data_IF_616853290978
#
_entry.id   IF_616853290978
#
_cell.length_a   1.000
_cell.length_b   1.000
_cell.length_c   1.000
_cell.angle_alpha   90.00
_cell.angle_beta   90.00
_cell.angle_gamma   90.00
#
_symmetry.space_group_name_H-M   'P 1'
#
loop_
_entity.id
_entity.type
_entity.pdbx_description
1 polymer ?
#
# COMPACT_ATOMS: atom_id res chain seq x y z
N UNK A 1 -19.07 10.59 -11.27
CA UNK A 1 -18.68 11.58 -9.91
C UNK A 1 -17.61 12.26 -9.97
N UNK A 2 -17.46 13.73 -9.83
CA UNK A 2 -15.80 14.11 -9.59
C UNK A 2 -15.61 13.75 -8.11
N UNK A 3 -14.56 13.05 -7.69
CA UNK A 3 -13.84 13.33 -6.38
C UNK A 3 -13.89 14.14 -5.89
N UNK A 4 -14.89 14.93 -4.72
CA UNK A 4 -14.65 16.25 -4.21
C UNK A 4 -13.35 16.74 -3.18
N UNK A 5 -13.00 15.35 -2.30
CA UNK A 5 -12.68 15.84 -1.48
C UNK A 5 -11.25 15.14 -1.21
N UNK A 6 -10.13 15.14 -1.67
CA UNK A 6 -8.94 14.45 -1.17
C UNK A 6 -9.10 14.05 0.28
N UNK A 7 -8.98 12.47 -0.04
CA UNK A 7 -8.52 11.86 1.59
C UNK A 7 -7.86 12.64 2.12
N UNK A 8 -7.44 12.35 3.63
CA UNK A 8 -6.46 13.18 4.57
C UNK A 8 -5.32 11.87 4.50
N UNK A 9 -4.11 12.52 5.11
CA UNK A 9 -3.10 11.54 5.10
C UNK A 9 -3.21 9.92 6.24
N UNK A 10 -4.09 10.53 6.46
CA UNK A 10 -4.38 9.62 7.59
C UNK A 10 -5.39 8.45 7.10
N UNK A 11 -6.28 8.81 6.06
CA UNK A 11 -7.54 7.99 5.43
C UNK A 11 -6.39 7.01 4.31
N UNK A 12 -5.68 8.22 3.97
CA UNK A 12 -4.71 7.13 3.05
C UNK A 12 -3.82 5.95 3.40
N UNK A 13 -3.03 6.56 4.47
CA UNK A 13 -2.10 5.34 5.31
C UNK A 13 -3.15 4.48 5.87
N UNK A 14 -4.08 4.65 6.34
CA UNK A 14 -5.39 3.46 7.00
C UNK A 14 -5.70 2.57 5.49
N UNK A 15 -5.94 3.39 4.53
CA UNK A 15 -6.20 2.49 3.56
C UNK A 15 -4.99 1.40 2.42
N UNK A 16 -3.92 2.04 2.82
CA UNK A 16 -2.88 1.66 2.53
C UNK A 16 -2.28 0.22 3.51
N UNK A 17 -2.44 0.73 4.70
CA UNK A 17 -1.75 -0.59 5.70
C UNK A 17 -3.38 -1.44 6.09
N UNK A 18 -4.39 -1.17 5.41
CA UNK A 18 -5.62 -2.72 5.01
C UNK A 18 -4.82 -2.76 3.86
N UNK A 19 -5.03 -2.57 2.80
CA UNK A 19 -4.46 -3.40 1.47
C UNK A 19 -2.95 -3.86 1.73
N UNK A 20 -2.12 -3.59 2.77
CA UNK A 20 -0.94 -4.52 3.35
C UNK A 20 -1.25 -5.54 3.74
N UNK A 21 -2.78 -5.44 5.00
CA UNK A 21 -3.25 -6.60 4.97
C UNK A 21 -3.62 -8.11 4.67
N UNK A 22 -4.22 -7.37 3.26
CA UNK A 22 -5.24 -8.40 2.33
C UNK A 22 -4.18 -9.64 1.82
N UNK A 23 -2.48 -8.96 2.17
CA UNK A 23 -1.53 -10.49 1.74
C UNK A 23 -1.59 -11.55 3.04
N UNK A 24 -1.71 -10.90 4.31
CA UNK A 24 -1.77 -12.14 5.13
C UNK A 24 -3.14 -13.21 4.73
N UNK A 25 -1.83 -14.49 4.96
CA UNK A 25 -2.47 -15.94 4.97
C UNK A 25 -2.77 -16.02 6.02
N UNK A 26 -3.64 -15.53 7.62
CA UNK A 26 -4.00 -16.14 8.05
C UNK A 26 -5.61 -15.75 7.93
N UNK A 27 -6.08 -17.35 7.84
CA UNK A 27 -7.70 -17.53 7.41
C UNK A 27 -8.64 -16.35 8.87
N UNK A 28 -8.08 -16.27 9.94
CA UNK A 28 -9.41 -15.69 10.60
C UNK A 28 -9.21 -13.96 10.96
N UNK A 29 -7.84 -13.67 10.85
CA UNK A 29 -7.54 -12.06 10.73
C UNK A 29 -6.37 -11.47 10.34
N UNK A 30 -6.75 -10.72 9.26
CA UNK A 30 -5.40 -10.16 8.57
C UNK A 30 -5.30 -8.54 8.95
N UNK A 31 -4.11 -8.54 9.33
CA UNK A 31 -3.48 -7.84 10.09
C UNK A 31 -2.67 -6.97 8.95
N UNK A 32 -2.08 -5.62 8.93
CA UNK A 32 -1.47 -5.01 8.47
C UNK A 32 -0.43 -3.53 9.07
N UNK A 33 0.58 -3.50 8.82
CA UNK A 33 1.07 -2.31 9.43
C UNK A 33 2.23 -1.59 8.10
N UNK A 34 2.05 -0.01 8.38
CA UNK A 34 2.65 0.82 7.54
C UNK A 34 3.44 1.70 7.97
N UNK A 35 4.76 1.88 8.30
CA UNK A 35 5.13 3.36 9.00
C UNK A 35 5.58 4.44 7.91
N UNK A 36 5.53 5.69 8.62
CA UNK A 36 5.68 6.61 7.73
C UNK A 36 6.50 7.54 8.48
N UNK A 37 7.60 8.20 7.51
CA UNK A 37 8.32 9.52 7.97
C UNK A 37 7.14 10.93 8.48
N UNK A 38 7.23 11.57 9.43
CA UNK A 38 6.37 12.61 9.93
C UNK A 38 6.41 13.72 8.95
N UNK A 39 7.62 13.87 7.94
CA UNK A 39 7.93 15.02 7.21
C UNK A 39 7.44 14.81 6.07
N UNK A 40 8.56 13.92 5.42
CA UNK A 40 8.56 13.72 4.07
C UNK A 40 7.15 12.96 3.62
N UNK A 41 6.59 12.44 4.82
CA UNK A 41 5.33 11.25 4.66
C UNK A 41 5.88 10.23 3.66
N UNK A 42 6.51 9.53 3.55
CA UNK A 42 7.08 8.83 2.92
C UNK A 42 7.26 7.16 3.63
N UNK A 43 6.43 6.09 2.97
CA UNK A 43 6.63 4.93 3.61
C UNK A 43 8.09 4.47 4.01
N UNK A 44 8.19 4.34 5.40
CA UNK A 44 9.45 3.74 5.64
C UNK A 44 9.78 1.92 5.88
N UNK A 45 8.43 1.33 6.05
CA UNK A 45 8.03 -0.25 6.00
C UNK A 45 6.78 -0.40 5.89
N UNK A 46 6.88 -1.55 5.14
CA UNK A 46 5.63 -2.14 5.69
C UNK A 46 5.41 -3.50 6.33
N UNK A 47 4.25 -4.06 6.91
CA UNK A 47 4.06 -5.57 7.65
C UNK A 47 2.55 -6.23 7.60
N UNK A 48 2.83 -7.45 7.20
CA UNK A 48 1.11 -8.11 7.62
C UNK A 48 1.57 -8.93 8.63
N UNK A 49 0.95 -9.80 9.20
CA UNK A 49 1.30 -10.69 10.24
C UNK A 49 0.82 -12.39 9.04
N UNK A 50 1.45 -13.00 9.55
CA UNK A 50 1.86 -14.49 8.82
C UNK A 50 2.94 -15.36 9.54
N UNK A 51 3.34 -16.17 9.04
CA UNK A 51 4.58 -17.07 9.45
C UNK A 51 6.10 -16.56 9.51
N UNK A 52 7.28 -17.23 9.73
CA UNK A 52 8.30 -16.30 9.31
C UNK A 52 8.65 -17.01 8.00
N UNK A 53 9.77 -16.28 7.54
CA UNK A 53 10.11 -17.37 5.69
C UNK A 53 10.64 -18.62 5.95
N UNK A 54 9.96 -19.44 5.42
CA UNK A 54 10.90 -21.36 5.47
C UNK A 54 9.46 -21.70 6.44
N UNK A 55 8.60 -21.19 6.82
CA UNK A 55 7.20 -22.00 7.39
C UNK A 55 6.69 -22.11 6.23
N UNK A 56 6.03 -23.47 6.84
CA UNK A 56 4.63 -23.73 5.60
C UNK A 56 3.81 -23.02 5.81
N UNK A 57 3.04 -23.06 5.09
CA UNK A 57 1.60 -22.24 4.78
C UNK A 57 0.70 -23.58 4.92
N UNK A 58 0.12 -24.37 5.59
CA UNK A 58 -0.64 -25.52 5.71
C UNK A 58 -1.33 -25.22 7.01
N UNK A 59 -3.12 -25.54 6.68
CA UNK A 59 -3.62 -25.03 7.39
C UNK A 59 -4.09 -25.94 9.03
N UNK A 60 -3.02 -26.93 9.64
CA UNK A 60 -2.67 -27.44 10.47
C UNK A 60 -2.13 -26.11 10.98
N UNK A 61 -1.06 -25.41 11.07
CA UNK A 61 -0.22 -24.26 11.50
C UNK A 61 -1.41 -23.00 12.06
N UNK A 62 -2.41 -23.00 11.10
CA UNK A 62 -3.25 -22.10 12.03
C UNK A 62 -4.24 -22.32 12.68
N UNK A 63 -4.30 -23.58 13.47
CA UNK A 63 -4.99 -24.01 14.22
C UNK A 63 -4.76 -23.11 15.96
N UNK A 64 -5.77 -22.96 16.64
CA UNK A 64 -5.57 -21.90 17.75
C UNK A 64 -4.25 -22.76 18.91
N UNK A 65 -3.43 -21.88 19.30
CA UNK A 65 -2.38 -22.90 19.81
C UNK A 65 -0.85 -22.78 19.39
N UNK A 66 -0.98 -23.78 17.96
CA UNK A 66 0.54 -23.47 16.85
C UNK A 66 0.29 -22.55 15.76
N UNK A 67 -1.06 -21.81 15.84
CA UNK A 67 -1.14 -20.32 15.58
C UNK A 67 0.01 -19.33 16.17
N UNK A 68 -0.65 -19.29 17.31
CA UNK A 68 0.10 -18.20 18.47
C UNK A 68 1.47 -18.26 18.68
N UNK A 69 1.92 -19.65 18.55
CA UNK A 69 3.13 -19.51 18.71
C UNK A 69 4.31 -19.56 17.28
N UNK A 70 3.78 -19.45 16.33
CA UNK A 70 4.30 -18.77 14.96
C UNK A 70 4.09 -18.10 13.89
N UNK A 71 2.83 -17.37 14.94
CA UNK A 71 2.12 -16.05 13.89
C UNK A 71 3.48 -14.94 13.84
N UNK A 72 3.94 -14.24 13.51
CA UNK A 72 4.80 -13.07 13.39
C UNK A 72 3.82 -11.94 12.95
N UNK A 73 3.14 -11.01 14.04
CA UNK A 73 2.45 -9.71 13.97
C UNK A 73 2.89 -8.78 13.01
N UNK A 74 1.89 -8.13 12.58
CA UNK A 74 2.17 -6.88 11.31
C UNK A 74 3.37 -5.93 11.65
N UNK A 75 3.10 -5.47 12.71
CA UNK A 75 3.93 -4.85 13.48
C UNK A 75 5.41 -5.02 13.52
N UNK A 76 5.79 -6.11 14.17
CA UNK A 76 6.85 -6.67 14.18
C UNK A 76 7.39 -6.97 12.86
N UNK A 77 6.59 -7.26 11.87
CA UNK A 77 6.99 -7.67 10.45
C UNK A 77 7.64 -6.16 10.28
N UNK A 78 6.87 -5.11 10.10
CA UNK A 78 7.18 -3.78 9.60
C UNK A 78 8.74 -3.04 10.26
N UNK A 79 8.75 -3.37 11.69
CA UNK A 79 10.52 -3.48 12.55
C UNK A 79 10.87 -4.13 11.55
N UNK A 80 11.09 -4.98 11.29
CA UNK A 80 11.93 -6.28 11.34
C UNK A 80 12.30 -6.35 9.69
N UNK A 81 11.27 -5.25 8.61
CA UNK A 81 11.43 -5.34 7.43
C UNK A 81 11.93 -4.13 7.27
N UNK A 82 12.10 -3.46 8.07
CA UNK A 82 12.48 -1.60 7.86
C UNK A 82 13.90 -1.39 7.35
N UNK A 83 14.87 -2.65 7.42
CA UNK A 83 16.23 -2.36 6.95
C UNK A 83 17.16 -1.54 7.68
N UNK A 84 17.38 -0.30 6.51
CA UNK A 84 18.21 0.51 6.83
C UNK A 84 17.28 1.61 7.09
N UNK A 85 15.85 1.53 6.75
CA UNK A 85 15.04 3.02 7.50
C UNK A 85 15.00 3.51 8.85
N UNK A 86 15.09 3.76 9.51
CA UNK A 86 14.99 4.99 10.40
C UNK A 86 13.59 5.18 10.96
N UNK A 87 13.14 4.74 11.78
CA UNK A 87 11.96 4.34 12.09
C UNK A 87 11.57 5.28 13.71
N UNK A 88 12.85 6.34 14.12
CA UNK A 88 13.06 7.28 15.00
C UNK A 88 11.61 8.19 14.47
N UNK A 89 11.42 8.92 15.66
CA UNK A 89 10.11 10.34 15.25
C UNK A 89 8.67 9.46 14.03
N UNK A 90 8.71 8.37 14.21
CA UNK A 90 7.93 7.77 12.60
C UNK A 90 6.80 7.57 13.33
N UNK A 91 5.37 7.57 12.19
CA UNK A 91 4.02 7.10 12.63
C UNK A 91 3.65 5.69 12.28
N UNK A 92 3.29 4.90 13.22
CA UNK A 92 2.60 3.64 12.44
C UNK A 92 0.99 3.73 12.12
N UNK A 93 0.90 3.16 11.08
CA UNK A 93 -0.66 2.98 10.84
C UNK A 93 -0.87 1.43 10.86
N UNK A 94 -1.67 0.95 11.47
CA UNK A 94 -2.26 -0.66 11.66
C UNK A 94 -3.49 -0.72 11.68
N UNK A 95 -4.08 -1.81 11.34
CA UNK A 95 -5.17 -2.27 11.27
C UNK A 95 -6.11 -2.79 12.77
N UNK A 96 -4.96 -3.35 13.38
CA UNK A 96 -5.69 -3.99 14.61
C UNK A 96 -4.87 -3.22 15.69
N UNK A 97 -5.45 -3.10 16.90
CA UNK A 97 -4.55 -2.04 18.29
C UNK A 97 -3.54 -2.79 18.24
N UNK A 98 -2.26 -2.32 18.81
CA UNK A 98 -0.82 -3.74 18.96
C UNK A 98 -1.17 -3.78 20.23
N UNK A 99 -0.79 -5.54 20.51
CA UNK A 99 -0.45 -5.90 21.29
C UNK A 99 0.67 -5.59 22.57
N UNK A 100 0.64 -6.04 23.37
CA UNK A 100 1.65 -5.31 24.39
C UNK A 100 3.43 -5.63 23.62
N UNK A 101 3.54 -6.90 23.03
CA UNK A 101 4.82 -6.91 22.86
C UNK A 101 5.12 -5.88 21.38
N UNK A 102 4.60 -6.25 20.58
CA UNK A 102 4.25 -4.90 19.11
C UNK A 102 4.60 -3.37 20.10
N UNK A 103 4.10 -3.03 20.95
CA UNK A 103 3.62 -1.83 21.50
C UNK A 103 5.51 -1.36 21.94
N UNK A 104 5.96 -2.30 22.58
CA UNK A 104 7.63 -2.29 23.27
C UNK A 104 8.08 -2.31 21.85
N UNK A 105 8.17 -3.25 20.77
CA UNK A 105 8.92 -3.15 19.52
C UNK A 105 8.71 -1.50 19.03
N UNK A 106 7.69 -0.90 19.12
CA UNK A 106 7.19 0.32 18.30
C UNK A 106 8.16 1.23 18.97
N UNK A 107 7.56 1.24 20.44
CA UNK A 107 8.62 2.08 21.06
C UNK A 107 10.07 2.08 21.25
N UNK A 108 10.67 1.51 20.88
CA UNK A 108 12.03 0.85 21.09
C UNK A 108 12.78 0.89 19.56
N UNK A 109 11.91 0.97 18.53
CA UNK A 109 12.20 1.32 17.32
C UNK A 109 12.19 2.89 16.82
N UNK A 110 11.67 3.74 17.79
CA UNK A 110 11.25 4.52 17.58
C UNK A 110 10.09 5.45 17.73
N UNK A 111 9.19 4.92 17.28
CA UNK A 111 7.68 5.24 16.84
C UNK A 111 7.16 6.22 18.45
N UNK A 112 6.86 7.28 17.35
CA UNK A 112 6.26 8.28 18.36
C UNK A 112 4.42 7.97 18.08
N UNK A 113 4.02 8.17 17.24
CA UNK A 113 2.26 7.90 16.92
C UNK A 113 2.13 6.53 16.29
N UNK A 114 0.79 6.14 16.52
CA UNK A 114 0.32 4.90 16.12
C UNK A 114 -1.37 5.69 15.93
N UNK A 115 -1.70 4.54 14.92
CA UNK A 115 -2.88 5.14 13.89
C UNK A 115 -3.49 3.69 14.17
N UNK A 116 -4.70 3.36 14.32
CA UNK A 116 -5.71 1.98 14.45
C UNK A 116 -6.76 1.80 13.99
N UNK A 117 -6.99 1.15 12.94
CA UNK A 117 -8.77 0.63 12.37
C UNK A 117 -9.23 -0.17 13.18
N UNK A 118 -9.00 -0.97 14.20
CA UNK A 118 -9.92 -2.01 14.63
C UNK A 118 -9.24 -2.30 16.13
N UNK A 119 -9.74 -2.76 17.11
CA UNK A 119 -10.13 -2.97 18.94
C UNK A 119 -9.83 -3.88 18.80
N UNK A 120 -9.07 -4.71 20.05
CA UNK A 120 -9.10 -6.18 20.95
C UNK A 120 -8.88 -5.70 22.21
N UNK A 121 -9.94 -6.08 22.85
CA UNK A 121 -10.61 -5.50 24.21
C UNK A 121 -9.25 -6.56 24.96
N UNK A 122 -8.81 -7.63 25.00
CA UNK A 122 -7.98 -8.02 25.03
C UNK A 122 -6.60 -7.51 25.02
N UNK A 123 -5.87 -6.33 24.65
CA UNK A 123 -5.03 -5.44 24.13
C UNK A 123 -5.08 -4.10 24.77
N UNK A 124 -6.38 -3.64 25.18
CA UNK A 124 -6.46 -2.14 25.19
C UNK A 124 -5.83 -2.21 26.76
N UNK A 125 -5.57 -2.23 27.44
CA UNK A 125 -5.57 -2.35 29.03
C UNK A 125 -3.71 -1.79 29.11
N UNK A 126 -3.16 -3.09 28.98
CA UNK A 126 -1.64 -3.15 29.15
C UNK A 126 -1.19 -2.48 28.15
N UNK A 127 -1.48 -2.54 26.94
CA UNK A 127 -0.55 -1.82 25.75
C UNK A 127 -0.91 0.03 25.94
N UNK A 128 -2.16 0.32 26.34
CA UNK A 128 -2.44 2.07 26.46
C UNK A 128 -1.22 2.16 27.50
N UNK A 129 -1.25 1.75 28.92
CA UNK A 129 -0.44 1.97 29.71
C UNK A 129 1.13 1.75 29.05
N UNK A 130 1.54 1.38 28.26
CA UNK A 130 2.99 1.01 27.75
C UNK A 130 3.24 2.34 27.21
N UNK A 131 2.22 2.80 26.05
CA UNK A 131 2.38 3.41 25.19
C UNK A 131 2.55 5.17 26.31
N UNK A 132 1.59 5.23 26.73
CA UNK A 132 1.15 6.11 27.82
C UNK A 132 2.59 6.69 28.38
N UNK A 133 3.23 5.75 29.61
CA UNK A 133 4.47 5.73 30.07
C UNK A 133 5.19 6.07 28.81
N UNK A 134 5.72 5.73 28.03
CA UNK A 134 6.62 6.00 26.60
C UNK A 134 6.45 7.16 25.97
N UNK A 135 5.66 8.10 25.99
CA UNK A 135 5.14 8.99 25.22
C UNK A 135 4.47 8.54 24.23
N UNK A 136 3.94 7.63 24.08
CA UNK A 136 3.55 7.54 22.47
C UNK A 136 1.93 7.53 22.17
N UNK A 137 1.72 8.67 20.96
CA UNK A 137 0.05 9.17 21.17
C UNK A 137 -0.15 8.12 20.57
N UNK A 138 -1.45 7.46 20.49
CA UNK A 138 -2.18 6.67 20.32
C UNK A 138 -3.75 6.90 19.22
N UNK A 139 -4.14 6.62 18.34
CA UNK A 139 -5.51 7.58 17.88
C UNK A 139 -6.32 6.32 17.00
N UNK A 140 -7.61 6.02 17.13
CA UNK A 140 -8.37 5.56 16.63
C UNK A 140 -8.36 6.25 14.96
N UNK A 141 -8.76 5.55 14.13
CA UNK A 141 -8.89 5.94 12.86
C UNK A 141 -10.47 5.80 12.43
N UNK A 142 -11.08 6.78 11.89
CA UNK A 142 -11.81 7.06 11.51
C UNK A 142 -12.61 6.03 10.30
N UNK A 143 -13.58 5.43 9.92
CA UNK A 143 -13.66 4.93 9.28
C UNK A 143 -14.70 4.96 8.30
N UNK A 144 -15.21 5.87 8.06
CA UNK A 144 -16.21 6.81 7.24
C UNK A 144 -17.30 7.11 7.66
N UNK A 145 -18.63 7.77 7.66
CA UNK A 145 -19.26 8.51 8.09
C UNK A 145 -20.24 7.47 9.26
N UNK A 146 -20.81 6.46 9.72
CA UNK A 146 -21.32 5.75 9.83
C UNK A 146 -20.31 4.80 10.98
N UNK A 147 -18.72 5.25 10.62
CA UNK A 147 -17.65 4.57 11.61
C UNK A 147 -17.58 2.93 11.89
N UNK A 148 -18.62 2.05 10.89
CA UNK A 148 -18.30 0.96 11.18
C UNK A 148 -17.45 0.34 10.16
N UNK A 149 -17.03 -1.29 10.15
CA UNK A 149 -15.80 -1.73 9.44
C UNK A 149 -16.55 -2.29 8.00
N UNK A 150 -18.04 -2.18 8.09
CA UNK A 150 -18.37 -2.34 7.11
C UNK A 150 -18.66 -1.52 6.32
N UNK A 151 -19.38 -0.35 6.37
CA UNK A 151 -18.96 1.03 5.69
C UNK A 151 -17.61 1.18 5.19
N UNK A 152 -16.91 1.42 6.06
CA UNK A 152 -15.30 1.34 5.55
C UNK A 152 -15.29 0.42 4.16
N UNK A 153 -15.36 -0.97 3.84
CA UNK A 153 -15.48 -1.91 3.26
C UNK A 153 -16.21 -0.98 2.01
N UNK A 154 -17.56 -0.69 2.23
CA UNK A 154 -18.33 -0.31 1.01
C UNK A 154 -17.42 1.11 0.58
N UNK A 155 -17.12 2.09 1.80
CA UNK A 155 -16.44 3.00 1.31
C UNK A 155 -15.14 2.79 0.33
N UNK A 156 -14.67 2.03 0.54
CA UNK A 156 -12.50 1.58 0.07
C UNK A 156 -13.24 0.80 -1.69
N UNK A 157 -14.15 0.31 -1.21
CA UNK A 157 -14.43 -0.34 -2.41
C UNK A 157 -15.21 0.50 -3.48
N UNK A 158 -15.57 1.00 -2.92
CA UNK A 158 -16.29 2.59 -4.29
C UNK A 158 -15.09 3.43 -4.57
N UNK A 159 -13.79 3.87 -3.69
CA UNK A 159 -13.24 4.57 -3.96
C UNK A 159 -12.53 3.87 -5.12
N UNK A 160 -12.20 2.58 -4.80
CA UNK A 160 -11.64 1.81 -5.95
C UNK A 160 -12.06 1.98 -7.17
N UNK A 161 -13.38 1.10 -7.15
CA UNK A 161 -14.16 1.53 -8.21
C UNK A 161 -14.39 2.53 -8.93
N UNK A 162 -14.26 3.91 -8.54
CA UNK A 162 -14.15 4.96 -9.23
C UNK A 162 -13.25 5.11 -10.02
N UNK A 163 -11.53 5.42 -9.02
CA UNK A 163 -10.56 4.92 -9.33
C UNK A 163 -10.30 3.66 -11.25
N UNK A 164 -11.09 2.66 -10.62
CA UNK A 164 -10.90 1.88 -11.94
C UNK A 164 -11.73 2.26 -12.66
N UNK A 165 -12.73 3.21 -13.09
CA UNK A 165 -13.62 3.30 -14.15
C UNK A 165 -12.80 4.67 -14.71
N UNK A 166 -11.83 5.12 -13.90
CA UNK A 166 -11.75 6.61 -14.93
C UNK A 166 -10.43 5.94 -15.33
N UNK A 167 -9.43 4.50 -15.24
CA UNK A 167 -8.82 3.75 -15.88
C UNK A 167 -9.68 2.76 -16.72
N UNK A 168 -10.66 2.68 -16.79
CA UNK A 168 -11.35 2.12 -17.88
C UNK A 168 -11.25 2.02 -19.31
N UNK A 169 -10.80 1.10 -19.93
CA UNK A 169 -10.30 1.34 -21.31
C UNK A 169 -11.26 0.54 -22.04
N UNK A 170 -11.96 1.84 -22.95
CA UNK A 170 -12.90 1.27 -24.20
C UNK A 170 -11.84 0.39 -25.44
N UNK A 171 -12.23 -0.64 -25.64
CA UNK A 171 -11.91 -1.31 -27.08
C UNK A 171 -10.94 -2.55 -27.07
N UNK A 172 -10.17 -3.00 -27.83
CA UNK A 172 -9.42 -4.65 -27.68
C UNK A 172 -8.39 -3.82 -27.97
N UNK A 173 -6.63 -4.24 -27.25
CA UNK A 173 -5.59 -3.73 -27.86
C UNK A 173 -4.97 -3.79 -29.16
N UNK A 174 -4.57 -3.28 -29.76
CA UNK A 174 -4.11 -2.68 -31.05
C UNK A 174 -3.12 -2.59 -31.36
N UNK A 175 -2.17 -1.98 -32.39
CA UNK A 175 -1.00 -1.60 -32.73
C UNK A 175 0.14 -2.25 -32.16
N UNK A 176 1.30 -1.21 -31.93
CA UNK A 176 2.42 -1.47 -30.83
C UNK A 176 2.27 -2.27 -29.82
N UNK A 177 0.95 -1.92 -28.74
CA UNK A 177 0.66 -1.95 -27.28
C UNK A 177 -0.43 -3.69 -27.86
N UNK A 178 -0.96 -4.18 -28.88
CA UNK A 178 -1.07 -5.45 -28.81
C UNK A 178 -0.33 -6.40 -29.04
N UNK A 179 1.03 -5.91 -29.65
CA UNK A 179 2.64 -6.64 -30.02
C UNK A 179 3.18 -6.98 -28.57
N UNK A 180 3.10 -5.61 -27.67
CA UNK A 180 3.83 -5.73 -26.25
C UNK A 180 2.50 -6.56 -25.73
N UNK A 181 1.42 -7.09 -25.40
CA UNK A 181 0.32 -7.90 -25.03
C UNK A 181 1.10 -9.14 -25.46
N UNK A 182 0.94 -9.29 -26.66
CA UNK A 182 1.10 -10.86 -26.80
C UNK A 182 2.58 -11.53 -26.81
N UNK A 183 3.32 -10.83 -26.84
CA UNK A 183 5.00 -10.99 -26.47
C UNK A 183 5.35 -11.20 -24.90
N UNK A 184 3.99 -10.87 -24.19
CA UNK A 184 4.78 -10.74 -22.79
C UNK A 184 3.65 -12.23 -21.72
N UNK A 185 2.76 -12.54 -22.61
CA UNK A 185 2.12 -13.57 -21.62
C UNK A 185 2.71 -14.43 -20.83
N UNK A 186 3.92 -14.44 -20.84
CA UNK A 186 4.20 -15.65 -19.72
C UNK A 186 4.60 -15.04 -18.47
N UNK A 187 4.85 -13.63 -18.91
CA UNK A 187 5.34 -12.50 -17.27
C UNK A 187 3.83 -12.36 -16.45
N UNK A 188 2.76 -12.63 -17.65
CA UNK A 188 1.57 -12.01 -16.81
C UNK A 188 0.89 -13.38 -16.18
N UNK A 189 1.68 -14.69 -16.68
CA UNK A 189 1.10 -15.59 -16.46
C UNK A 189 1.59 -16.01 -15.43
N UNK A 190 3.29 -16.35 -15.30
CA UNK A 190 4.10 -16.26 -13.95
C UNK A 190 3.65 -15.20 -12.75
N UNK A 191 4.46 -15.26 -11.84
CA UNK A 191 4.68 -14.17 -10.98
C UNK A 191 6.24 -13.98 -10.27
N UNK A 192 6.28 -13.18 -9.41
CA UNK A 192 7.60 -12.39 -8.58
C UNK A 192 8.03 -13.55 -8.04
N UNK A 193 9.20 -14.54 -8.20
CA UNK A 193 9.49 -15.46 -7.13
C UNK A 193 9.87 -14.45 -6.21
N UNK A 194 8.85 -15.07 -4.76
CA UNK A 194 9.43 -14.57 -3.44
C UNK A 194 10.99 -14.84 -2.92
N UNK A 195 11.72 -14.26 -2.74
CA UNK A 195 12.70 -14.35 -1.76
C UNK A 195 12.39 -15.57 -0.70
N UNK A 196 11.41 -15.40 0.10
CA UNK A 196 10.85 -16.41 1.33
C UNK A 196 10.14 -17.34 0.74
N UNK A 197 10.96 -18.80 0.38
CA UNK A 197 10.13 -20.17 -0.30
C UNK A 197 9.00 -20.24 0.84
N UNK A 198 7.79 -20.57 0.27
CA UNK A 198 6.51 -20.39 1.18
C UNK A 198 5.80 -21.72 0.62
N UNK A 199 5.50 -22.98 0.81
CA UNK A 199 4.52 -24.03 0.18
C UNK A 199 3.15 -23.32 0.64
N UNK A 200 2.81 -22.75 -0.44
CA UNK A 200 1.49 -22.10 -0.32
C UNK A 200 0.64 -23.32 -0.46
N UNK A 201 -0.86 -23.63 0.48
CA UNK A 201 -1.92 -24.37 0.23
C UNK A 201 -2.77 -23.15 0.66
N UNK A 202 -4.08 -23.13 -0.16
CA UNK A 202 -5.11 -22.44 0.03
C UNK A 202 -5.40 -20.77 -0.69
N UNK A 203 -6.58 -20.39 -1.07
CA UNK A 203 -6.74 -19.49 -1.73
C UNK A 203 -6.56 -18.18 -1.10
N UNK A 204 -5.75 -17.23 -2.07
CA UNK A 204 -5.51 -15.84 -1.22
C UNK A 204 -5.82 -15.18 -2.15
N UNK A 205 -6.82 -13.65 -1.95
CA UNK A 205 -7.46 -13.32 -2.71
C UNK A 205 -6.48 -12.01 -3.72
N UNK A 206 -5.14 -12.54 -3.63
CA UNK A 206 -4.38 -11.65 -4.09
C UNK A 206 -2.96 -12.85 -4.14
N UNK A 207 -2.71 -13.59 -4.58
CA UNK A 207 -2.16 -15.00 -4.34
C UNK A 207 -0.56 -14.02 -4.79
N UNK A 208 -1.04 -13.79 -6.30
CA UNK A 208 0.28 -13.37 -6.99
C UNK A 208 0.60 -11.62 -6.75
N UNK A 209 1.77 -11.78 -6.37
CA UNK A 209 2.67 -10.47 -6.06
C UNK A 209 2.48 -9.37 -6.72
N UNK A 210 2.62 -9.91 -8.11
CA UNK A 210 2.13 -8.86 -9.53
C UNK A 210 0.57 -7.87 -9.44
N UNK A 211 -0.10 -8.73 -8.88
CA UNK A 211 -1.59 -8.50 -8.49
C UNK A 211 -1.67 -7.49 -7.24
N UNK A 212 -0.99 -7.96 -6.00
CA UNK A 212 -0.67 -7.15 -4.89
C UNK A 212 -0.34 -6.18 -5.15
N UNK A 213 1.09 -5.65 -5.81
CA UNK A 213 1.80 -4.78 -6.22
C UNK A 213 0.88 -3.49 -6.63
N UNK A 214 0.29 -4.51 -8.40
CA UNK A 214 -0.58 -3.40 -8.53
C UNK A 214 -1.83 -3.04 -8.13
N UNK A 215 -2.52 -3.85 -7.06
CA UNK A 215 -3.09 -3.17 -5.97
C UNK A 215 -3.08 -1.61 -5.31
N UNK A 216 -1.85 -1.86 -4.47
CA UNK A 216 -1.07 -0.60 -4.09
C UNK A 216 -1.10 0.07 -4.60
N UNK A 217 -1.01 0.13 -5.78
CA UNK A 217 -0.15 1.41 -6.68
C UNK A 217 -1.97 2.03 -6.89
N UNK A 218 -3.02 0.92 -7.15
CA UNK A 218 -4.33 1.20 -7.52
C UNK A 218 -4.80 2.17 -6.24
N UNK A 219 -4.28 1.93 -4.70
CA UNK A 219 -4.60 2.54 -3.70
C UNK A 219 -3.82 3.80 -3.47
N UNK A 220 -2.97 3.98 -3.81
CA UNK A 220 -2.01 5.00 -4.37
C UNK A 220 -2.92 5.95 -4.96
N UNK A 221 -3.31 5.73 -6.13
CA UNK A 221 -4.20 6.25 -7.02
C UNK A 221 -5.07 7.41 -6.23
N UNK A 222 -6.01 6.53 -5.33
CA UNK A 222 -7.37 6.98 -4.92
C UNK A 222 -7.14 8.44 -4.13
N UNK A 223 -5.39 9.36 -3.75
CA UNK A 223 -5.40 10.17 -3.19
C UNK A 223 -5.21 11.17 -4.01
N UNK A 224 -5.24 11.18 -5.53
CA UNK A 224 -4.84 12.38 -6.48
C UNK A 224 -6.40 12.49 -6.57
N UNK A 225 -6.24 14.36 -6.78
CA UNK A 225 -7.25 14.90 -7.13
C UNK A 225 -8.08 14.93 -8.59
N UNK A 226 -6.83 14.56 -9.46
CA UNK A 226 -7.14 14.87 -11.17
C UNK A 226 -6.27 13.83 -11.63
N UNK A 227 -6.79 13.19 -12.21
CA UNK A 227 -6.15 12.28 -13.22
C UNK A 227 -5.63 11.15 -12.18
N UNK A 228 -6.35 10.17 -11.63
CA UNK A 228 -5.85 9.28 -10.42
C UNK A 228 -5.22 8.11 -10.99
N UNK A 229 -3.52 8.56 -11.03
CA UNK A 229 -2.42 8.04 -11.26
C UNK A 229 -1.70 7.40 -10.02
N UNK A 230 -1.22 5.96 -9.65
CA UNK A 230 -0.41 5.64 -8.22
C UNK A 230 0.76 4.90 -9.82
N UNK A 231 1.75 5.05 -8.20
CA UNK A 231 2.87 4.19 -8.56
C UNK A 231 4.01 3.53 -7.35
N UNK A 232 4.49 2.35 -7.66
CA UNK A 232 4.86 1.62 -6.77
C UNK A 232 6.22 1.25 -6.82
N UNK A 233 7.23 1.86 -6.17
CA UNK A 233 8.79 0.61 -7.00
C UNK A 233 8.96 0.08 -5.61
N UNK A 234 9.57 -1.38 -5.77
CA UNK A 234 10.02 -2.21 -5.25
C UNK A 234 10.81 -2.73 -5.21
N UNK A 235 12.20 -3.32 -4.30
CA UNK A 235 12.97 -3.48 -4.49
C UNK A 235 13.36 -5.56 -5.16
N UNK A 236 13.65 -5.24 -6.14
CA UNK A 236 13.32 -6.91 -7.11
C UNK A 236 14.18 -8.38 -6.52
N UNK A 237 15.14 -8.04 -5.16
CA UNK A 237 15.85 -8.98 -4.85
C UNK A 237 14.53 -9.37 -3.62
N UNK A 238 13.80 -8.80 -2.87
CA UNK A 238 13.07 -8.21 -1.07
C UNK A 238 11.93 -8.61 -1.56
N UNK A 239 11.59 -7.92 -2.63
CA UNK A 239 10.37 -7.24 -2.55
C UNK A 239 9.53 -6.23 -1.63
N UNK A 240 10.45 -5.78 -1.16
CA UNK A 240 10.41 -4.60 0.03
C UNK A 240 10.10 -3.35 -0.82
N UNK A 241 8.59 -2.91 0.03
CA UNK A 241 8.17 -1.55 -1.09
C UNK A 241 9.25 -0.35 -0.63
N UNK A 242 9.91 0.38 -1.81
CA UNK A 242 10.79 1.10 -1.48
C UNK A 242 10.25 2.66 -1.46
N UNK A 243 9.44 2.67 -2.70
CA UNK A 243 8.53 4.40 -2.54
C UNK A 243 6.95 3.55 -2.89
N UNK A 244 5.88 4.25 -2.49
CA UNK A 244 4.91 4.64 -2.90
C UNK A 244 3.92 5.63 -3.24
N UNK A 245 3.59 6.38 -4.00
CA UNK A 245 3.09 7.25 -4.41
C UNK A 245 1.89 7.42 -6.01
N UNK A 246 1.46 8.98 -5.70
CA UNK A 246 0.55 9.16 -6.13
C UNK A 246 0.70 10.33 -7.23
N UNK A 247 0.18 10.46 -8.00
CA UNK A 247 0.94 11.64 -8.92
C UNK A 247 -0.17 13.27 -8.31
N UNK A 248 0.48 14.21 -8.46
CA UNK A 248 -0.25 15.83 -7.60
C UNK A 248 0.52 16.44 -7.28
N UNK A 249 0.52 18.02 -6.79
CA UNK A 249 1.89 18.70 -6.39
C UNK A 249 2.70 18.49 -5.55
N UNK A 250 3.91 19.38 -5.97
CA UNK A 250 4.49 18.94 -4.88
C UNK A 250 4.39 19.42 -3.61
N UNK A 251 5.19 19.25 -2.23
CA UNK A 251 4.77 19.52 -0.84
C UNK A 251 4.27 20.66 -0.36
N UNK A 252 4.86 21.64 -1.23
CA UNK A 252 5.06 23.24 -1.11
C UNK A 252 3.76 23.79 -1.99
N UNK A 253 3.07 23.33 -2.71
CA UNK A 253 2.61 23.99 -4.21
C UNK A 253 1.10 23.61 -4.00
N UNK A 254 0.38 24.89 -3.53
CA UNK A 254 -1.16 24.61 -3.71
C UNK A 254 -1.68 23.55 -4.57
N UNK A 255 -3.46 22.84 -4.04
CA UNK A 255 -3.69 22.18 -5.12
C UNK A 255 -4.84 22.92 -6.35
N UNK A 256 -5.10 24.30 -6.00
CA UNK A 256 -5.28 25.09 -6.88
C UNK A 256 -4.67 25.40 -8.13
N UNK A 257 -2.77 25.24 -7.99
CA UNK A 257 -1.99 25.16 -8.86
C UNK A 257 -2.32 24.96 -10.37
N UNK A 258 -1.61 25.95 -11.36
CA UNK A 258 -2.10 25.31 -13.28
C UNK A 258 -0.98 23.52 -12.97
N UNK A 259 -2.34 22.80 -14.00
CA UNK A 259 -1.86 20.92 -13.97
C UNK A 259 -0.66 20.67 -14.49
N UNK A 260 0.15 21.58 -14.84
CA UNK A 260 1.68 21.25 -15.36
C UNK A 260 2.37 21.27 -14.38
N UNK A 261 1.91 21.98 -13.17
CA UNK A 261 2.98 22.08 -12.13
C UNK A 261 2.68 20.47 -10.88
N UNK A 262 1.62 19.74 -11.66
CA UNK A 262 1.98 18.47 -11.29
C UNK A 262 3.05 17.57 -11.79
N UNK A 263 3.58 16.81 -10.89
CA UNK A 263 4.29 15.60 -10.29
C UNK A 263 3.71 13.70 -10.73
N UNK A 264 4.37 13.36 -11.70
CA UNK A 264 3.62 12.26 -12.23
C UNK A 264 3.59 11.15 -10.81
N UNK A 265 2.94 10.27 -11.10
CA UNK A 265 3.20 8.65 -9.19
C UNK A 265 4.73 8.38 -9.51
N UNK A 266 5.03 8.31 -10.78
CA UNK A 266 6.15 6.98 -10.92
C UNK A 266 7.36 7.91 -10.53
N UNK A 267 7.45 9.58 -11.43
CA UNK A 267 8.42 10.49 -10.87
C UNK A 267 8.67 10.72 -9.38
N UNK A 268 7.50 10.73 -8.77
CA UNK A 268 7.01 10.83 -7.56
C UNK A 268 8.02 9.50 -6.59
N UNK A 269 7.73 8.47 -6.88
CA UNK A 269 8.18 6.88 -6.23
C UNK A 269 9.81 6.96 -6.54
N UNK A 270 10.13 7.74 -7.57
CA UNK A 270 11.41 7.27 -8.31
C UNK A 270 12.40 8.20 -7.05
N UNK A 271 11.92 9.47 -7.44
CA UNK A 271 12.75 10.71 -6.25
C UNK A 271 12.44 10.31 -4.66
N UNK A 272 10.98 9.52 -4.24
CA UNK A 272 11.31 9.05 -2.78
C UNK A 272 11.98 7.58 -2.39
N UNK A 273 12.58 7.03 -3.49
CA UNK A 273 12.98 5.83 -3.42
C UNK A 273 14.06 5.85 -2.11
N UNK A 274 14.07 4.57 -1.25
CA UNK A 274 15.24 4.68 -0.26
C UNK A 274 16.12 3.26 -1.10
N UNK A 275 17.47 3.43 -1.02
CA UNK A 275 18.53 2.64 -1.55
C UNK A 275 19.24 3.50 -3.23
N UNK A 276 20.37 3.31 -2.97
CA UNK A 276 21.31 3.41 -4.20
C UNK A 276 21.84 2.25 -4.76
N UNK A 277 21.63 1.88 -5.50
CA UNK A 277 22.15 0.34 -6.38
C UNK A 277 21.71 -0.83 -6.00
N UNK A 278 20.05 -0.72 -6.31
CA UNK A 278 19.86 -1.81 -6.73
C UNK A 278 18.43 -2.31 -8.06
N UNK A 279 18.27 -2.95 -8.17
CA UNK A 279 17.54 -3.19 -9.56
C UNK A 279 15.97 -3.35 -8.69
N UNK A 280 15.33 -2.50 -9.19
CA UNK A 280 14.11 -2.29 -8.94
C UNK A 280 12.99 -2.90 -9.81
N UNK A 281 11.93 -3.07 -9.37
CA UNK A 281 10.45 -3.35 -9.97
C UNK A 281 9.72 -2.25 -9.73
N UNK A 282 8.60 -1.74 -11.28
CA UNK A 282 7.66 -0.50 -10.95
C UNK A 282 6.32 -1.43 -11.47
N UNK A 283 5.34 -0.99 -10.34
CA UNK A 283 3.92 -1.00 -10.93
C UNK A 283 3.59 0.28 -10.69
N UNK A 284 2.43 0.89 -11.90
CA UNK A 284 2.03 2.23 -11.99
C UNK A 284 0.73 1.72 -12.76
N UNK A 285 -0.38 2.65 -12.69
CA UNK A 285 -1.68 2.60 -12.70
C UNK A 285 -2.10 2.93 -14.32
N UNK A 286 -0.77 3.69 -14.63
CA UNK A 286 -0.43 3.69 -16.03
C UNK A 286 0.45 3.77 -16.94
N UNK A 287 0.80 3.90 -17.85
CA UNK A 287 2.06 4.00 -18.57
C UNK A 287 2.55 5.59 -18.77
N UNK A 288 4.17 4.91 -19.20
CA UNK A 288 4.77 6.06 -18.45
C UNK A 288 4.88 7.25 -20.22
N UNK A 289 5.11 8.73 -20.02
CA UNK A 289 5.20 9.86 -20.74
C UNK A 289 6.89 9.38 -21.21
N UNK A 290 7.29 10.00 -22.06
CA UNK A 290 9.11 9.99 -22.93
C UNK A 290 9.66 10.87 -21.34
N UNK A 291 9.32 11.52 -20.52
CA UNK A 291 10.31 11.93 -19.19
C UNK A 291 10.46 11.23 -18.09
N UNK A 292 9.09 10.61 -17.92
CA UNK A 292 8.75 9.24 -17.01
C UNK A 292 9.82 8.37 -17.32
N UNK A 293 9.71 7.47 -19.00
CA UNK A 293 10.17 6.43 -18.85
C UNK A 293 12.05 6.83 -19.21
N UNK A 294 12.29 8.12 -19.35
CA UNK A 294 14.07 8.16 -19.46
C UNK A 294 14.23 8.25 -17.42
N UNK A 295 13.31 8.90 -16.95
CA UNK A 295 13.58 8.44 -15.71
C UNK A 295 13.76 6.97 -14.86
N UNK A 296 12.96 5.74 -15.07
CA UNK A 296 12.60 4.92 -14.90
C UNK A 296 13.93 3.85 -15.90
N UNK A 297 14.82 4.20 -16.57
CA UNK A 297 15.64 3.12 -16.76
C UNK A 297 16.70 4.43 -16.38
N UNK A 298 17.07 5.40 -16.22
CA UNK A 298 18.18 6.08 -15.50
C UNK A 298 17.86 5.65 -13.92
N UNK A 299 17.14 5.00 -13.42
CA UNK A 299 16.82 4.57 -12.02
C UNK A 299 16.80 2.58 -12.35
N UNK A 300 17.19 2.42 -13.43
CA UNK A 300 17.54 1.09 -13.68
C UNK A 300 16.50 0.48 -13.24
N UNK A 301 15.18 0.72 -13.34
CA UNK A 301 14.19 -0.21 -13.11
C UNK A 301 14.40 -1.26 -14.49
N UNK A 302 14.09 -2.36 -13.75
CA UNK A 302 14.25 -3.84 -14.81
C UNK A 302 12.99 -4.05 -15.06
N UNK A 303 11.89 -4.09 -14.59
CA UNK A 303 10.28 -4.61 -14.95
C UNK A 303 9.54 -3.90 -14.77
N UNK A 304 8.69 -3.31 -15.57
CA UNK A 304 7.35 -2.25 -15.34
C UNK A 304 6.55 -2.92 -15.91
N UNK A 305 5.53 -3.41 -14.80
CA UNK A 305 4.46 -3.71 -15.06
C UNK A 305 3.23 -2.38 -14.70
N UNK A 306 1.82 -2.55 -15.46
CA UNK A 306 1.50 -1.33 -15.75
C UNK A 306 -0.19 -1.45 -16.29
N UNK A 307 -1.09 -0.38 -16.20
CA UNK A 307 -2.72 -0.74 -16.26
C UNK A 307 -2.40 0.63 -17.33
N UNK A 308 -3.03 0.11 -18.41
CA UNK A 308 -2.90 0.72 -19.48
C UNK A 308 -4.16 0.80 -20.48
N UNK A 309 -4.27 1.75 -21.11
CA UNK A 309 -5.40 2.11 -22.54
C UNK A 309 -5.19 1.19 -23.34
N UNK A 310 -5.69 0.59 -23.94
CA UNK A 310 -5.64 -0.34 -24.78
C UNK A 310 -5.25 -0.19 -26.16
N UNK A 311 -4.69 1.21 -26.52
CA UNK A 311 -3.89 2.25 -27.62
C UNK A 311 -2.79 2.63 -26.88
N UNK A 312 -1.55 2.95 -28.01
CA UNK A 312 -0.01 3.96 -27.53
C UNK A 312 -0.64 4.68 -28.62
N UNK A 313 -0.94 6.27 -27.96
CA UNK A 313 -0.67 7.51 -29.20
C UNK A 313 0.03 8.41 -28.33
N UNK A 314 0.22 9.10 -29.80
CA UNK A 314 1.53 10.24 -29.48
C UNK A 314 3.13 9.57 -29.84
N UNK A 315 3.98 9.50 -28.15
CA UNK A 315 5.19 9.36 -28.24
C UNK A 315 5.12 7.93 -28.04
N UNK A 316 4.00 7.15 -27.44
CA UNK A 316 3.96 5.59 -27.02
C UNK A 316 5.27 4.54 -27.62
N UNK A 317 5.25 4.83 -28.84
CA UNK A 317 6.50 4.16 -29.89
C UNK A 317 8.02 4.34 -29.19
N UNK A 318 7.96 5.77 -29.28
CA UNK A 318 9.36 6.11 -29.00
C UNK A 318 9.58 5.94 -27.47
N UNK A 319 8.52 6.24 -26.13
CA UNK A 319 8.41 5.54 -25.02
C UNK A 319 9.21 3.70 -24.63
N UNK A 320 8.41 3.22 -25.40
CA UNK A 320 8.31 1.35 -25.84
C UNK A 320 10.34 1.39 -26.41
N UNK A 321 10.60 2.21 -27.33
CA UNK A 321 12.08 2.25 -27.73
C UNK A 321 13.14 2.39 -26.71
N UNK A 322 12.80 3.63 -25.95
CA UNK A 322 13.62 3.89 -25.16
C UNK A 322 13.63 2.61 -23.55
N UNK A 323 12.74 2.23 -23.38
CA UNK A 323 12.77 1.07 -22.40
C UNK A 323 13.14 -0.07 -22.81
N UNK A 324 13.52 -0.45 -24.21
CA UNK A 324 13.95 -1.76 -24.76
C UNK A 324 15.22 -1.48 -24.83
N UNK A 325 15.57 -0.40 -25.54
CA UNK A 325 17.13 -0.27 -25.45
C UNK A 325 18.21 -0.25 -23.95
N UNK A 326 17.20 0.51 -22.65
CA UNK A 326 17.19 0.31 -21.60
C UNK A 326 17.33 -1.24 -20.73
N UNK A 327 16.93 -2.04 -22.02
CA UNK A 327 16.88 -3.36 -21.39
C UNK A 327 15.88 -3.58 -20.01
N UNK A 328 14.83 -2.84 -20.23
CA UNK A 328 13.62 -3.15 -19.31
C UNK A 328 12.38 -3.57 -20.16
N UNK A 329 11.96 -5.11 -18.78
CA UNK A 329 10.82 -5.66 -19.24
C UNK A 329 9.65 -4.65 -19.07
N UNK A 330 8.45 -4.62 -20.30
CA UNK A 330 7.39 -3.59 -19.75
C UNK A 330 6.28 -4.47 -19.90
N UNK A 331 5.61 -4.72 -18.90
CA UNK A 331 4.29 -5.98 -18.79
C UNK A 331 2.82 -4.98 -19.00
N UNK A 332 2.24 -4.86 -19.87
CA UNK A 332 0.75 -4.66 -19.61
C UNK A 332 0.11 -5.48 -18.99
N UNK A 333 -0.90 -4.96 -17.95
CA UNK A 333 -1.64 -5.87 -16.83
C UNK A 333 -3.16 -5.86 -17.02
N UNK A 334 -4.20 -6.81 -16.54
CA UNK A 334 -5.49 -6.08 -17.13
C UNK A 334 -5.98 -5.33 -15.48
N UNK A 335 -6.44 -4.53 -15.94
CA UNK A 335 -7.39 -4.36 -14.74
C UNK A 335 -7.98 -4.90 -14.36
N UNK A 336 -7.70 -4.73 -12.34
CA UNK A 336 -8.39 -5.54 -11.45
C UNK A 336 -9.61 -5.64 -11.35
N UNK A 337 -9.97 -6.83 -11.71
CA UNK A 337 -11.63 -7.32 -11.48
C UNK A 337 -12.57 -6.15 -10.12
N UNK A 338 -13.37 -5.51 -9.68
CA UNK A 338 -14.30 -4.93 -8.36
C UNK A 338 -14.31 -5.53 -8.32
N UNK A 339 -15.61 -6.46 -8.54
CA UNK A 339 -16.08 -7.83 -7.42
C UNK A 339 -15.36 -8.69 -6.94
N UNK A 340 -14.52 -8.87 -7.72
CA UNK A 340 -13.13 -9.52 -6.86
C UNK A 340 -12.75 -9.04 -5.58
N UNK A 341 -12.30 -7.78 -6.00
CA UNK A 341 -11.42 -6.72 -4.92
C UNK A 341 -12.98 -6.51 -3.36
N UNK A 342 -13.96 -6.19 -4.23
CA UNK A 342 -15.23 -6.08 -3.27
C UNK A 342 -15.01 -7.69 -2.22
N UNK A 343 -15.29 -8.25 -2.21
CA UNK A 343 -15.30 -10.12 -1.86
C UNK A 343 -13.70 -9.82 -1.34
N UNK A 344 -12.71 -9.62 -1.56
CA UNK A 344 -11.37 -9.53 -1.26
C UNK A 344 -11.47 -8.62 0.41
N UNK A 345 -11.72 -7.26 0.08
CA UNK A 345 -12.25 -6.33 1.49
C UNK A 345 -13.15 -6.57 2.26
N UNK A 346 -14.46 -7.25 2.08
CA UNK A 346 -15.22 -8.27 2.69
C UNK A 346 -14.65 -9.09 3.73
N UNK A 347 -13.82 -9.76 2.71
CA UNK A 347 -13.61 -10.91 3.72
C UNK A 347 -12.33 -10.51 4.67
N UNK A 348 -11.38 -9.67 4.55
CA UNK A 348 -10.75 -8.74 4.97
C UNK A 348 -11.38 -8.13 6.18
N UNK A 349 -12.37 -7.59 6.44
CA UNK A 349 -13.19 -6.65 7.21
C UNK A 349 -14.07 -7.72 7.94
N UNK A 350 -14.50 -8.98 8.04
CA UNK A 350 -14.87 -9.98 8.77
C UNK A 350 -13.91 -10.52 9.85
N UNK A 351 -12.83 -10.67 9.28
CA UNK A 351 -11.80 -10.75 10.85
C UNK A 351 -11.65 -9.90 11.64
N UNK A 352 -11.90 -8.80 11.27
CA UNK A 352 -11.74 -7.61 11.96
C UNK A 352 -12.96 -6.86 13.10
N UNK A 353 -13.99 -7.52 12.11
CA UNK A 353 -15.04 -7.34 12.67
C UNK A 353 -15.30 -8.86 14.14
N UNK A 354 -15.29 -9.60 14.00
CA UNK A 354 -15.10 -10.88 14.82
C UNK A 354 -13.90 -10.35 16.30
N UNK A 355 -12.77 -9.62 15.73
CA UNK A 355 -12.22 -9.25 16.43
C UNK A 355 -12.79 -8.32 17.58
N UNK A 356 -13.71 -6.81 17.50
CA UNK A 356 -14.56 -6.49 17.94
C UNK A 356 -15.54 -7.38 18.43
N UNK A 357 -15.94 -8.40 18.58
CA UNK A 357 -17.11 -8.82 19.00
C UNK A 357 -17.09 -8.61 20.76
N UNK A 358 -17.91 -8.19 21.28
CA UNK A 358 -18.06 -8.07 22.74
C UNK A 358 -17.55 -6.28 22.89
N UNK A 359 -16.88 -5.59 22.13
CA UNK A 359 -16.98 -4.02 22.56
C UNK A 359 -18.30 -3.36 22.36
N UNK A 360 -17.94 -2.55 23.37
CA UNK A 360 -19.21 -1.34 23.48
C UNK A 360 -18.89 -0.29 23.05
N UNK A 361 -19.67 0.64 23.01
CA UNK A 361 -19.31 2.11 22.29
C UNK A 361 -17.89 2.88 23.54
N UNK A 362 -18.18 2.85 24.75
CA UNK A 362 -17.00 2.79 26.09
C UNK A 362 -16.06 2.59 25.78
N UNK A 363 -15.62 1.63 25.17
CA UNK A 363 -14.27 0.63 24.41
C UNK A 363 -13.55 1.44 24.01
N UNK A 364 -14.43 2.32 23.59
CA UNK A 364 -13.80 3.37 22.12
C UNK A 364 -13.07 4.93 23.19
N UNK A 365 -11.83 5.39 22.50
CA UNK A 365 -11.58 6.54 23.33
C UNK A 365 -12.77 7.57 22.81
N UNK A 366 -13.26 8.42 23.58
CA UNK A 366 -14.94 8.70 23.19
C UNK A 366 -14.39 10.25 22.49
N UNK A 367 -13.24 10.81 22.22
CA UNK A 367 -12.95 11.88 22.30
C UNK A 367 -11.92 12.59 21.29
N UNK A 368 -11.54 11.49 20.78
CA UNK A 368 -9.96 11.87 19.79
C UNK A 368 -10.70 10.98 18.13
N UNK A 369 -11.42 11.50 17.41
CA UNK A 369 -10.80 11.44 16.39
C UNK A 369 -10.48 12.14 15.55
N UNK A 370 -9.15 12.15 15.18
CA UNK A 370 -8.41 13.31 14.70
C UNK A 370 -9.18 13.48 13.37
N UNK A 371 -9.55 15.14 13.67
CA UNK A 371 -9.63 15.72 11.70
C UNK A 371 -7.93 16.03 11.40
N UNK A 372 -7.34 15.94 12.15
CA UNK A 372 -6.16 16.24 11.90
C UNK A 372 -5.38 15.53 10.67
N UNK A 373 -5.33 16.02 9.00
CA UNK A 373 -4.51 15.51 8.26
C UNK A 373 -3.24 16.28 8.76
N UNK A 374 -2.39 15.07 8.60
CA UNK A 374 -0.45 15.17 8.01
C UNK A 374 -0.14 16.11 7.72
N UNK A 375 -0.38 17.39 7.80
CA UNK A 375 -0.26 18.11 6.99
C UNK A 375 1.58 18.47 7.07
N UNK A 376 2.46 18.10 5.57
CA UNK A 376 3.75 18.32 5.94
C UNK A 376 4.17 19.73 6.09
N UNK A 377 4.63 20.01 7.30
CA UNK A 377 5.25 21.47 7.08
C UNK A 377 5.57 21.80 6.19
N UNK A 378 5.27 23.45 5.98
CA UNK A 378 5.33 24.19 4.69
C UNK A 378 6.70 24.59 5.14
N UNK A 379 7.65 23.95 4.48
CA UNK A 379 9.27 24.29 4.34
C UNK A 379 9.14 25.08 3.34
N UNK A 380 8.94 26.74 4.13
CA UNK A 380 9.61 27.91 2.91
C UNK A 380 10.95 27.67 3.23
N UNK A 381 12.01 27.41 2.21
CA UNK A 381 13.09 27.26 2.07
C UNK A 381 13.89 28.57 2.73
N UNK A 382 14.86 28.56 3.66
CA UNK A 382 15.17 30.06 4.18
C UNK A 382 15.93 30.33 3.08
N UNK A 383 15.95 31.71 2.93
CA UNK A 383 16.72 32.10 1.36
C UNK A 383 18.38 32.27 1.97
#
# INVERSE_FOLDING_TARGET
MKQTKRSTWVEYYRDVAFCVSMRSKDPSLQVGCVTVHPKSLRILSAGYNGFPPGTPNKEENWRKGTKDDLVVHAEANAVLLAGQADLEGSIAFVTMYPCRECAKMLITKGVRKVYYLSLKKKYQADSTAIFKEAGVEVVPIKRGEDTTLEDYGNYLTKKVGFVLEQNRTRGEPNGAYKALWDGTEELRSSDLQSPWRRKLMGKILLDKWTDYFLFLALIASTRALKNPQGAILIDSKTLKISALSYNGYPGSVSNKSPEWMEVSALTKAICLRFSEGRDFIAFSTHFPNLHEVKNLAQAQVKTLYFMWPKTLEGDGEKALQIMKDAGMKVVPMDVPNLVKLGEAIKNTIEGLQEAEKGLSSGDWPSDTWTEYDLQPEQHHWRP
#
